data_IF_550436898758
#
_entry.id   IF_550436898758
#
_cell.length_a   1.000
_cell.length_b   1.000
_cell.length_c   1.000
_cell.angle_alpha   90.00
_cell.angle_beta   90.00
_cell.angle_gamma   90.00
#
_symmetry.space_group_name_H-M   'P 1'
#
loop_
_entity.id
_entity.type
_entity.pdbx_description
1 polymer ?
#
# COMPACT_ATOMS: atom_id res chain seq x y z
N UNK A 1 -16.71 34.55 -16.76
CA UNK A 1 -15.82 35.88 -16.18
C UNK A 1 -14.28 36.19 -16.59
N UNK A 2 -14.23 37.67 -17.83
CA UNK A 2 -12.96 37.09 -18.04
C UNK A 2 -12.30 37.66 -17.06
N UNK A 3 -11.09 36.99 -16.53
CA UNK A 3 -10.09 37.65 -15.80
C UNK A 3 -9.58 38.65 -16.17
N UNK A 4 -9.58 40.12 -15.62
CA UNK A 4 -8.76 41.41 -15.73
C UNK A 4 -7.44 41.15 -15.60
N UNK A 5 -7.36 41.68 -17.38
CA UNK A 5 -5.64 42.06 -17.66
C UNK A 5 -5.38 43.43 -16.82
N UNK A 6 -5.10 43.60 -15.21
CA UNK A 6 -4.57 44.63 -15.00
C UNK A 6 -2.79 44.71 -14.79
N UNK A 7 -2.55 45.15 -16.36
CA UNK A 7 -1.07 45.34 -16.35
C UNK A 7 -1.31 47.44 -16.05
N UNK A 8 -0.69 47.05 -14.48
CA UNK A 8 -0.82 47.89 -13.48
C UNK A 8 0.38 49.61 -14.14
N UNK A 9 -0.33 50.60 -14.80
CA UNK A 9 -0.05 51.71 -14.99
C UNK A 9 1.60 52.17 -14.26
N UNK A 10 1.56 51.44 -13.07
CA UNK A 10 3.18 51.83 -12.05
C UNK A 10 4.35 50.73 -12.86
N UNK A 11 3.81 50.03 -13.73
CA UNK A 11 5.12 49.43 -14.18
C UNK A 11 5.63 50.22 -15.36
N UNK A 12 4.71 50.78 -16.20
CA UNK A 12 5.17 51.76 -17.73
C UNK A 12 5.69 52.72 -16.95
N UNK A 13 5.13 53.60 -15.73
CA UNK A 13 6.42 54.97 -15.12
C UNK A 13 7.58 54.29 -14.87
N UNK A 14 7.84 53.03 -14.28
CA UNK A 14 9.22 52.70 -14.31
C UNK A 14 10.27 52.24 -15.44
N UNK A 15 9.95 51.89 -16.60
CA UNK A 15 10.39 51.26 -17.75
C UNK A 15 10.95 53.20 -18.05
N UNK A 16 9.82 54.28 -17.96
CA UNK A 16 10.06 55.79 -18.63
C UNK A 16 11.18 56.00 -17.76
N UNK A 17 11.23 55.89 -16.08
CA UNK A 17 12.12 56.52 -15.80
C UNK A 17 13.77 55.81 -15.93
N UNK A 18 14.05 54.44 -16.28
CA UNK A 18 15.11 53.94 -16.30
C UNK A 18 15.41 55.06 -18.01
N UNK A 19 14.58 54.93 -18.90
CA UNK A 19 15.08 55.38 -20.32
C UNK A 19 15.94 56.98 -20.28
N UNK A 20 15.39 57.88 -19.38
CA UNK A 20 15.34 59.18 -18.86
C UNK A 20 16.76 59.17 -18.19
N UNK A 21 17.35 58.46 -17.49
CA UNK A 21 18.46 58.23 -16.70
C UNK A 21 19.44 58.16 -17.87
N UNK A 22 19.35 56.68 -18.50
CA UNK A 22 20.67 56.50 -19.26
C UNK A 22 20.69 57.69 -20.66
N UNK A 23 19.71 58.78 -21.52
CA UNK A 23 20.26 59.42 -21.83
C UNK A 23 20.43 60.68 -21.55
N UNK A 24 20.35 60.88 -19.85
CA UNK A 24 20.96 61.69 -19.05
C UNK A 24 22.54 61.55 -18.99
N UNK A 25 23.02 60.41 -18.79
CA UNK A 25 24.55 59.65 -18.82
C UNK A 25 25.12 59.67 -20.01
N UNK A 26 24.50 59.91 -21.24
CA UNK A 26 24.66 59.80 -22.51
C UNK A 26 25.12 61.16 -23.23
N UNK A 27 24.19 61.75 -22.35
CA UNK A 27 24.74 63.42 -22.64
C UNK A 27 25.95 64.07 -22.14
N UNK A 28 25.66 63.59 -20.87
CA UNK A 28 26.97 63.87 -20.18
C UNK A 28 28.74 63.84 -20.88
N UNK A 29 28.96 62.45 -21.35
CA UNK A 29 30.20 62.35 -22.27
C UNK A 29 30.31 62.95 -23.18
N UNK A 30 29.31 63.28 -24.16
CA UNK A 30 29.14 64.04 -25.37
C UNK A 30 29.97 65.21 -24.66
N UNK A 31 29.55 66.48 -23.52
CA UNK A 31 30.02 67.22 -22.62
C UNK A 31 32.01 67.03 -22.68
N UNK A 32 32.31 65.68 -21.82
CA UNK A 32 33.72 65.62 -22.19
C UNK A 32 34.79 65.81 -23.42
N UNK A 33 33.84 65.52 -24.77
CA UNK A 33 35.22 65.90 -25.92
C UNK A 33 35.02 67.42 -26.63
N UNK A 34 34.08 68.13 -25.82
CA UNK A 34 34.50 69.80 -26.43
C UNK A 34 35.72 69.99 -26.12
N UNK A 35 36.23 71.17 -27.04
CA UNK A 35 37.59 72.04 -26.98
C UNK A 35 37.23 72.31 -26.11
N UNK A 36 38.73 72.38 -25.66
CA UNK A 36 39.36 72.91 -23.90
C UNK A 36 39.44 74.23 -24.24
N UNK A 37 38.65 75.22 -23.25
CA UNK A 37 38.98 76.36 -23.00
C UNK A 37 39.24 76.48 -21.87
N UNK A 38 40.57 77.11 -21.63
CA UNK A 38 41.32 77.78 -20.79
C UNK A 38 40.90 77.55 -19.15
N UNK A 39 42.32 76.71 -18.36
CA UNK A 39 43.34 77.37 -17.29
C UNK A 39 42.52 77.55 -16.01
N UNK A 40 42.23 75.95 -15.63
CA UNK A 40 41.34 75.97 -14.16
C UNK A 40 42.91 75.72 -13.19
N UNK A 41 42.82 76.40 -11.66
CA UNK A 41 43.70 75.95 -11.14
C UNK A 41 44.42 74.83 -10.54
N UNK A 42 45.47 74.52 -10.09
CA UNK A 42 46.18 73.10 -9.67
C UNK A 42 45.33 72.27 -8.62
N UNK A 43 45.27 71.43 -9.41
CA UNK A 43 44.45 70.02 -9.17
C UNK A 43 44.97 69.29 -7.97
N UNK A 44 44.29 69.35 -6.70
CA UNK A 44 44.77 68.64 -5.27
C UNK A 44 45.26 66.96 -6.08
N UNK A 45 46.40 66.43 -6.40
CA UNK A 45 47.27 65.28 -6.48
C UNK A 45 46.76 64.79 -5.25
N UNK A 46 45.94 63.36 -5.68
CA UNK A 46 45.33 62.62 -5.10
C UNK A 46 43.58 62.25 -4.48
N UNK A 47 43.18 63.66 -5.12
CA UNK A 47 41.19 63.31 -4.90
C UNK A 47 40.94 61.96 -6.35
N UNK A 48 41.91 62.04 -7.41
CA UNK A 48 41.52 60.97 -8.25
C UNK A 48 41.25 59.38 -7.74
N UNK A 49 42.18 59.16 -6.88
CA UNK A 49 42.26 57.48 -6.24
C UNK A 49 41.03 57.46 -5.27
N UNK A 50 41.00 58.73 -4.47
CA UNK A 50 39.74 58.03 -3.17
C UNK A 50 38.54 58.32 -4.62
N UNK A 51 38.35 58.66 -5.36
CA UNK A 51 36.86 58.75 -6.22
C UNK A 51 36.96 57.25 -6.63
N UNK A 52 37.88 56.84 -7.42
CA UNK A 52 37.74 55.74 -8.09
C UNK A 52 37.89 54.57 -7.02
N UNK A 53 38.50 54.48 -5.83
CA UNK A 53 38.24 53.69 -4.84
C UNK A 53 36.34 53.14 -4.23
N UNK A 54 35.80 54.82 -4.20
CA UNK A 54 34.23 54.73 -4.16
C UNK A 54 33.60 53.91 -5.29
N UNK A 55 33.84 54.89 -6.34
CA UNK A 55 33.16 53.95 -7.40
C UNK A 55 33.23 52.36 -7.68
N UNK A 56 34.39 51.72 -7.20
CA UNK A 56 34.82 50.77 -7.19
C UNK A 56 33.79 49.89 -5.96
N UNK A 57 33.79 50.16 -5.15
CA UNK A 57 32.87 49.94 -3.54
C UNK A 57 31.19 50.09 -4.14
N UNK A 58 30.88 51.08 -4.93
CA UNK A 58 29.35 51.01 -5.36
C UNK A 58 29.16 50.28 -6.03
N UNK A 59 30.14 50.15 -7.23
CA UNK A 59 29.77 48.88 -7.95
C UNK A 59 29.51 47.44 -7.58
N UNK A 60 30.39 47.17 -6.65
CA UNK A 60 30.42 46.16 -6.07
C UNK A 60 29.06 45.98 -5.36
N UNK A 61 28.57 47.00 -4.15
CA UNK A 61 27.39 47.32 -3.48
C UNK A 61 26.20 46.60 -5.02
N UNK A 62 26.28 47.30 -5.68
CA UNK A 62 24.99 47.26 -7.12
C UNK A 62 25.10 46.20 -7.27
N UNK A 63 26.11 45.16 -7.34
CA UNK A 63 26.06 44.13 -8.26
C UNK A 63 25.60 42.69 -6.71
N UNK A 64 25.79 43.08 -5.72
CA UNK A 64 25.16 42.69 -4.35
C UNK A 64 24.07 43.09 -4.45
N UNK A 65 23.36 44.18 -4.59
CA UNK A 65 22.08 44.36 -4.60
C UNK A 65 21.07 43.69 -5.74
N UNK A 66 21.80 43.74 -6.56
CA UNK A 66 21.14 42.75 -8.13
C UNK A 66 21.20 41.43 -7.60
N UNK A 67 22.40 40.35 -7.05
CA UNK A 67 22.28 39.23 -6.52
C UNK A 67 20.62 39.34 -5.55
N UNK A 68 21.03 39.70 -4.35
CA UNK A 68 19.54 40.01 -3.49
C UNK A 68 18.52 40.34 -4.07
N UNK A 69 18.63 41.08 -5.53
CA UNK A 69 17.36 41.04 -5.51
C UNK A 69 16.86 40.42 -6.59
N UNK A 70 17.59 39.14 -7.20
CA UNK A 70 17.49 37.62 -7.75
C UNK A 70 17.13 36.76 -6.88
N UNK A 71 17.25 36.75 -5.73
CA UNK A 71 16.88 35.78 -4.48
C UNK A 71 16.00 36.19 -4.10
N UNK A 72 14.90 37.53 -3.32
CA UNK A 72 13.73 37.85 -3.26
C UNK A 72 13.10 37.86 -4.62
N UNK A 73 12.84 37.82 -5.83
CA UNK A 73 12.12 37.12 -6.75
C UNK A 73 11.74 36.28 -6.32
N UNK A 74 10.15 35.83 -5.92
CA UNK A 74 9.95 34.11 -5.66
C UNK A 74 10.09 33.45 -7.14
N UNK A 75 10.40 32.42 -6.96
CA UNK A 75 10.60 31.98 -9.05
C UNK A 75 8.75 32.05 -8.98
N UNK A 76 8.34 32.16 -10.42
CA UNK A 76 7.46 32.17 -11.02
C UNK A 76 6.55 31.05 -10.59
N UNK A 77 5.39 31.12 -9.93
CA UNK A 77 4.34 29.52 -9.39
C UNK A 77 4.60 28.92 -10.11
N UNK A 78 4.96 27.54 -10.40
CA UNK A 78 5.15 26.49 -11.56
C UNK A 78 3.54 26.72 -12.16
N UNK A 79 3.73 26.63 -13.38
CA UNK A 79 2.35 26.54 -14.37
C UNK A 79 1.88 25.05 -13.87
N UNK A 80 0.34 25.62 -14.23
CA UNK A 80 -0.60 24.18 -13.54
C UNK A 80 0.13 23.06 -14.59
N UNK A 81 0.43 23.43 -15.78
CA UNK A 81 0.78 22.30 -16.33
C UNK A 81 2.04 21.20 -15.76
N UNK A 82 3.40 22.13 -14.85
CA UNK A 82 4.09 22.01 -14.37
C UNK A 82 3.72 20.88 -13.34
N UNK A 83 2.69 21.49 -12.27
CA UNK A 83 2.10 21.03 -11.07
C UNK A 83 1.19 19.79 -11.83
N UNK A 84 0.66 19.93 -12.88
CA UNK A 84 -0.20 18.48 -12.98
C UNK A 84 0.53 17.17 -13.63
N UNK A 85 1.94 17.53 -14.50
CA UNK A 85 3.08 16.54 -14.91
C UNK A 85 3.82 16.07 -13.33
N UNK A 86 3.64 17.05 -12.44
CA UNK A 86 4.68 16.70 -10.88
C UNK A 86 2.96 15.33 -10.49
N UNK A 87 2.31 15.54 -10.30
CA UNK A 87 1.61 15.16 -9.79
C UNK A 87 1.26 13.44 -10.58
N UNK A 88 1.24 13.70 -12.23
CA UNK A 88 1.41 12.47 -12.88
C UNK A 88 2.43 11.56 -12.59
N UNK A 89 3.27 12.21 -12.67
CA UNK A 89 4.70 11.49 -12.38
C UNK A 89 4.77 10.84 -10.78
N UNK A 90 4.29 11.44 -9.87
CA UNK A 90 4.08 10.89 -8.51
C UNK A 90 3.17 9.94 -8.74
N UNK A 91 2.05 9.87 -9.41
CA UNK A 91 0.84 8.96 -9.10
C UNK A 91 1.41 7.50 -10.02
N UNK A 92 2.10 7.73 -11.03
CA UNK A 92 3.31 6.80 -11.87
C UNK A 92 3.87 6.02 -11.20
N UNK A 93 4.62 6.63 -10.25
CA UNK A 93 5.62 6.29 -9.01
C UNK A 93 5.00 5.32 -8.20
N UNK A 94 3.88 5.61 -7.68
CA UNK A 94 2.74 5.03 -6.24
C UNK A 94 2.08 3.89 -7.11
N UNK A 95 1.95 3.63 -8.19
CA UNK A 95 1.41 2.62 -9.34
C UNK A 95 2.35 2.00 -9.29
N UNK A 96 3.80 1.91 -9.47
CA UNK A 96 4.45 0.61 -9.70
C UNK A 96 5.14 0.55 -8.30
N UNK A 97 4.71 1.00 -7.40
CA UNK A 97 5.12 0.23 -5.95
C UNK A 97 3.70 -0.78 -5.18
N UNK A 98 2.48 0.02 -5.86
CA UNK A 98 1.48 -1.21 -5.17
C UNK A 98 1.25 -2.64 -6.47
N UNK A 99 1.76 -2.27 -7.15
CA UNK A 99 2.49 -3.60 -8.61
C UNK A 99 3.05 -4.24 -8.22
N UNK A 100 4.35 -3.72 -7.42
CA UNK A 100 5.32 -4.64 -6.48
C UNK A 100 4.91 -5.40 -4.93
N UNK A 101 3.55 -4.29 -4.74
CA UNK A 101 3.56 -5.02 -3.25
C UNK A 101 2.05 -5.68 -3.29
N UNK A 102 1.81 -5.89 -4.75
CA UNK A 102 0.58 -7.17 -4.67
C UNK A 102 0.94 -8.15 -5.53
N UNK A 103 2.07 -8.04 -6.13
CA UNK A 103 2.85 -9.75 -6.53
C UNK A 103 3.42 -10.11 -5.21
N UNK A 104 4.19 -9.27 -4.21
CA UNK A 104 4.70 -9.78 -2.89
C UNK A 104 3.54 -10.33 -2.12
N UNK A 105 2.33 -9.76 -1.67
CA UNK A 105 1.19 -10.36 -1.32
C UNK A 105 0.59 -11.75 -1.63
N UNK A 106 0.11 -11.73 -3.25
CA UNK A 106 0.01 -12.79 -3.89
C UNK A 106 1.35 -14.24 -3.53
N UNK A 107 2.22 -13.47 -4.14
CA UNK A 107 3.14 -14.62 -3.44
C UNK A 107 3.33 -15.31 -2.28
N UNK A 108 3.22 -14.66 -1.22
CA UNK A 108 3.28 -14.82 0.08
C UNK A 108 1.86 -15.61 0.61
N UNK A 109 1.01 -15.61 -0.06
CA UNK A 109 -0.52 -16.17 -0.21
C UNK A 109 -0.62 -17.55 -0.36
N UNK A 110 -0.05 -17.35 -1.53
CA UNK A 110 0.41 -18.97 -2.15
C UNK A 110 1.36 -19.47 -1.49
N UNK A 111 2.62 -19.13 -1.27
CA UNK A 111 3.19 -19.93 -0.35
C UNK A 111 2.33 -20.68 1.09
N UNK A 112 1.94 -19.62 1.75
CA UNK A 112 0.90 -19.85 3.12
C UNK A 112 0.52 -20.86 2.65
N UNK A 113 -0.37 -21.08 1.64
CA UNK A 113 -1.30 -22.11 0.99
C UNK A 113 -0.69 -23.68 0.78
N UNK A 114 0.50 -23.21 0.57
CA UNK A 114 1.18 -24.65 -0.32
C UNK A 114 1.57 -25.31 0.97
N UNK A 115 2.14 -23.88 1.96
CA UNK A 115 3.21 -25.05 3.08
C UNK A 115 1.83 -25.51 3.93
N UNK A 116 0.44 -24.75 4.47
CA UNK A 116 -0.69 -25.55 5.07
C UNK A 116 -0.60 -26.89 4.42
N UNK A 117 -1.11 -27.18 2.58
CA UNK A 117 -1.43 -28.17 2.41
C UNK A 117 -0.42 -29.07 2.49
N UNK A 118 1.22 -28.81 2.45
CA UNK A 118 2.16 -29.91 3.35
C UNK A 118 2.36 -30.56 4.39
N UNK A 119 2.01 -29.31 5.33
CA UNK A 119 1.58 -29.79 6.52
C UNK A 119 0.26 -31.03 6.85
N UNK A 120 -1.05 -30.73 6.34
CA UNK A 120 -1.51 -31.60 6.49
C UNK A 120 -1.48 -32.84 5.42
N UNK A 121 -0.87 -32.84 4.25
CA UNK A 121 -0.13 -34.28 3.97
C UNK A 121 0.65 -34.90 4.51
N UNK A 122 1.41 -34.01 5.68
CA UNK A 122 2.21 -34.84 6.69
C UNK A 122 1.44 -35.58 7.76
N UNK A 123 0.45 -34.56 8.15
CA UNK A 123 -0.40 -35.23 9.37
C UNK A 123 -0.82 -36.39 9.16
N UNK A 124 -1.21 -36.37 7.52
CA UNK A 124 -2.19 -37.62 7.16
C UNK A 124 -1.06 -38.72 7.06
N UNK A 125 -0.11 -38.20 6.45
CA UNK A 125 1.11 -39.82 6.19
C UNK A 125 1.39 -40.48 7.85
N UNK A 126 1.55 -39.47 8.98
CA UNK A 126 2.12 -40.14 10.17
C UNK A 126 0.62 -40.86 10.37
N UNK A 127 -0.46 -40.15 10.33
CA UNK A 127 -1.79 -41.15 10.93
C UNK A 127 -1.70 -42.52 10.22
N UNK A 128 -1.21 -42.61 9.18
CA UNK A 128 -1.24 -43.77 8.33
C UNK A 128 -0.37 -44.66 8.23
N UNK A 129 0.63 -44.45 9.03
CA UNK A 129 1.96 -44.87 9.19
C UNK A 129 2.04 -45.53 10.85
N UNK A 130 1.28 -44.55 11.47
CA UNK A 130 0.62 -45.24 12.72
C UNK A 130 -0.24 -46.16 12.76
N UNK A 131 -1.49 -46.23 11.69
CA UNK A 131 -2.53 -47.28 11.54
C UNK A 131 -2.08 -48.53 11.01
N UNK A 132 -0.34 -48.58 9.99
CA UNK A 132 -0.09 -49.83 9.66
C UNK A 132 -0.09 -50.86 10.48
N UNK A 133 -0.60 -51.58 10.69
CA UNK A 133 -0.89 -53.07 11.49
C UNK A 133 0.49 -53.30 11.98
N UNK A 134 0.56 -53.72 13.04
CA UNK A 134 2.01 -54.33 13.32
C UNK A 134 1.71 -55.88 13.94
N UNK A 135 1.28 -56.60 12.72
CA UNK A 135 1.13 -57.98 12.06
C UNK A 135 2.26 -58.53 11.09
N UNK A 136 3.38 -57.98 10.87
CA UNK A 136 4.56 -58.28 10.79
C UNK A 136 5.46 -58.67 11.93
N UNK A 137 4.64 -59.68 12.73
CA UNK A 137 5.69 -60.56 13.25
C UNK A 137 5.30 -62.23 12.93
N UNK A 138 4.58 -62.50 11.77
CA UNK A 138 4.38 -63.74 10.83
C UNK A 138 6.05 -63.72 9.99
N UNK A 139 6.36 -64.84 10.48
CA UNK A 139 7.41 -65.07 10.11
C UNK A 139 7.48 -64.72 8.35
N UNK A 140 8.38 -64.85 6.98
CA UNK A 140 8.59 -64.26 5.85
C UNK A 140 8.58 -65.95 5.42
N UNK A 141 6.99 -66.24 5.66
CA UNK A 141 7.33 -67.59 4.49
C UNK A 141 7.49 -66.94 2.72
N UNK A 142 8.44 -67.92 2.54
CA UNK A 142 9.31 -67.57 0.98
C UNK A 142 7.80 -67.51 -0.08
N UNK A 143 7.05 -67.35 -0.10
CA UNK A 143 6.31 -67.20 -0.89
C UNK A 143 6.06 -66.04 -1.88
N UNK A 144 7.04 -66.40 -2.77
CA UNK A 144 6.78 -65.76 -3.80
C UNK A 144 5.36 -64.74 -4.28
N UNK A 145 4.71 -63.66 -4.11
CA UNK A 145 4.23 -62.67 -4.69
C UNK A 145 4.36 -62.51 -6.16
N UNK A 146 3.65 -63.84 -6.73
CA UNK A 146 2.98 -63.75 -8.11
C UNK A 146 1.19 -63.54 -8.16
N UNK A 147 1.18 -62.67 -7.84
CA UNK A 147 -0.06 -62.07 -8.80
C UNK A 147 -0.40 -62.74 -9.29
N UNK A 148 -1.22 -63.35 -10.33
CA UNK A 148 -1.67 -63.54 -11.57
C UNK A 148 -2.43 -62.38 -12.56
N UNK A 149 -1.85 -62.16 -13.64
CA UNK A 149 -2.22 -60.65 -14.18
C UNK A 149 -3.42 -60.77 -14.49
N UNK A 150 -4.53 -62.01 -14.54
CA UNK A 150 -5.95 -62.51 -14.41
C UNK A 150 -6.61 -62.13 -13.64
N UNK A 151 -6.41 -61.63 -11.81
CA UNK A 151 -6.50 -61.48 -10.76
C UNK A 151 -6.61 -59.84 -10.56
N UNK A 152 -5.90 -59.04 -11.30
CA UNK A 152 -6.09 -57.73 -11.34
C UNK A 152 -7.19 -57.05 -11.64
N UNK A 153 -7.18 -58.03 -13.05
CA UNK A 153 -8.59 -57.46 -14.14
C UNK A 153 -9.78 -57.73 -13.67
N UNK A 154 -10.38 -58.13 -12.59
CA UNK A 154 -11.04 -58.59 -12.00
C UNK A 154 -11.79 -57.28 -10.85
N UNK A 155 -10.70 -56.68 -10.35
CA UNK A 155 -11.22 -55.53 -9.36
C UNK A 155 -12.11 -54.58 -10.12
N UNK A 156 -12.31 -53.54 -11.49
CA UNK A 156 -12.85 -52.97 -12.30
C UNK A 156 -12.13 -51.37 -11.65
N UNK A 157 -10.70 -51.48 -11.00
CA UNK A 157 -10.08 -50.18 -11.20
C UNK A 157 -9.66 -50.04 -12.23
N UNK A 158 -9.45 -49.15 -13.21
CA UNK A 158 -8.96 -48.57 -14.22
C UNK A 158 -6.90 -48.41 -13.54
N UNK A 159 -6.23 -49.00 -13.96
CA UNK A 159 -4.82 -49.10 -13.90
C UNK A 159 -3.98 -48.08 -13.90
N UNK A 160 -4.74 -47.24 -14.42
CA UNK A 160 -4.12 -45.58 -14.55
C UNK A 160 -3.75 -44.79 -13.65
N UNK A 161 -4.23 -44.91 -12.03
CA UNK A 161 -4.29 -43.86 -11.54
C UNK A 161 -3.44 -44.44 -9.85
N UNK A 162 -2.95 -45.21 -9.78
CA UNK A 162 -2.61 -45.66 -8.44
C UNK A 162 -1.26 -46.10 -8.46
N UNK A 163 -0.26 -46.91 -9.28
CA UNK A 163 0.82 -46.78 -9.41
C UNK A 163 1.78 -45.68 -9.86
N UNK A 164 1.44 -44.76 -10.64
CA UNK A 164 1.99 -43.58 -11.83
C UNK A 164 2.06 -42.34 -10.82
N UNK A 165 1.24 -42.38 -9.46
CA UNK A 165 1.90 -40.84 -8.47
C UNK A 165 2.58 -41.21 -7.49
N UNK A 166 2.94 -42.17 -7.69
CA UNK A 166 4.99 -42.23 -6.51
C UNK A 166 5.97 -41.96 -7.49
N UNK A 167 5.81 -42.52 -8.75
CA UNK A 167 7.10 -42.41 -9.46
C UNK A 167 7.03 -41.08 -10.46
N UNK A 168 6.08 -40.76 -10.68
CA UNK A 168 5.69 -39.41 -11.59
C UNK A 168 6.45 -37.99 -11.42
N UNK A 169 5.77 -38.17 -10.02
CA UNK A 169 6.31 -36.80 -8.77
C UNK A 169 7.50 -36.65 -8.39
N UNK A 170 7.97 -37.71 -7.94
CA UNK A 170 9.90 -37.46 -7.77
C UNK A 170 10.53 -37.40 -9.30
N UNK A 171 9.72 -37.88 -10.36
CA UNK A 171 10.63 -37.95 -11.70
C UNK A 171 10.72 -36.38 -12.26
N UNK A 172 9.38 -35.16 -11.62
CA UNK A 172 8.99 -34.17 -12.57
C UNK A 172 9.69 -33.30 -11.81
N UNK A 173 10.33 -33.49 -10.24
CA UNK A 173 10.57 -32.36 -9.28
C UNK A 173 12.19 -32.19 -10.15
N UNK A 174 12.67 -32.98 -11.10
CA UNK A 174 13.98 -32.65 -11.21
C UNK A 174 14.50 -31.94 -12.43
N UNK A 175 12.87 -31.81 -13.71
CA UNK A 175 13.13 -31.10 -14.69
C UNK A 175 12.76 -29.51 -14.71
N UNK A 176 11.99 -29.08 -13.85
CA UNK A 176 11.65 -27.51 -13.53
C UNK A 176 11.43 -27.10 -14.66
N UNK A 177 10.46 -27.31 -15.35
CA UNK A 177 9.43 -26.89 -16.65
C UNK A 177 8.22 -26.55 -16.55
N UNK A 178 7.55 -25.90 -15.79
CA UNK A 178 6.11 -25.67 -15.74
C UNK A 178 6.10 -24.44 -17.04
N UNK A 179 5.53 -24.75 -18.42
CA UNK A 179 4.90 -24.11 -19.68
C UNK A 179 3.47 -24.01 -19.09
N UNK A 180 3.19 -23.32 -18.52
CA UNK A 180 1.51 -22.81 -18.51
C UNK A 180 1.50 -21.87 -19.48
N UNK A 181 0.68 -22.70 -20.81
CA UNK A 181 0.21 -22.17 -21.50
C UNK A 181 -1.40 -21.52 -21.25
N UNK A 182 -0.89 -19.69 -21.29
CA UNK A 182 -2.04 -19.44 -21.04
C UNK A 182 -3.00 -19.65 -22.39
N UNK A 183 -4.18 -20.34 -22.34
CA UNK A 183 -5.13 -19.63 -23.20
C UNK A 183 -5.65 -18.97 -23.40
N UNK A 184 -5.69 -17.66 -24.18
CA UNK A 184 -6.59 -16.74 -24.20
C UNK A 184 -7.75 -16.63 -24.21
N UNK A 185 -8.61 -16.29 -23.65
CA UNK A 185 -10.02 -16.36 -23.82
C UNK A 185 -10.31 -14.36 -24.17
N UNK A 186 -11.21 -14.23 -25.21
CA UNK A 186 -11.40 -12.92 -25.59
C UNK A 186 -12.17 -12.43 -25.01
N UNK A 187 -11.94 -11.38 -24.87
CA UNK A 187 -12.68 -9.63 -23.78
C UNK A 187 -14.03 -9.92 -23.88
N UNK A 188 -14.90 -9.69 -22.73
CA UNK A 188 -16.12 -9.11 -22.03
C UNK A 188 -15.45 -7.51 -21.40
N UNK A 189 -15.13 -6.56 -23.10
CA UNK A 189 -15.21 -5.55 -22.11
C UNK A 189 -16.57 -4.61 -22.14
N UNK A 190 -17.11 -3.91 -20.93
CA UNK A 190 -18.25 -3.46 -21.00
C UNK A 190 -19.31 -3.93 -19.48
N UNK A 191 -18.37 -3.84 -18.61
CA UNK A 191 -19.08 -3.41 -17.10
C UNK A 191 -18.11 -2.16 -16.52
N UNK A 192 -18.36 -1.46 -16.47
CA UNK A 192 -17.63 0.05 -15.98
C UNK A 192 -17.29 -0.01 -14.75
N UNK A 193 -15.77 0.18 -14.62
CA UNK A 193 -14.97 0.81 -13.82
C UNK A 193 -14.98 1.67 -13.38
N UNK A 194 -16.13 2.69 -12.93
CA UNK A 194 -16.25 4.24 -12.56
C UNK A 194 -15.80 4.05 -11.00
N UNK A 195 -14.94 4.68 -10.98
CA UNK A 195 -14.73 5.14 -9.24
C UNK A 195 -13.58 4.07 -8.68
N UNK A 196 -12.41 3.59 -8.73
CA UNK A 196 -11.53 3.42 -7.34
C UNK A 196 -10.21 3.73 -8.05
N UNK A 197 -10.02 5.40 -7.49
CA UNK A 197 -9.02 6.23 -7.22
C UNK A 197 -9.44 7.35 -6.16
N UNK A 198 -10.68 7.49 -6.29
CA UNK A 198 -10.72 8.26 -4.74
C UNK A 198 -11.14 7.30 -3.76
N UNK A 199 -11.02 6.01 -3.62
CA UNK A 199 -11.34 5.26 -3.06
C UNK A 199 -10.22 4.44 -2.05
N UNK A 200 -8.73 5.42 -2.57
CA UNK A 200 -7.70 4.61 -1.56
C UNK A 200 -7.70 5.70 -0.74
N UNK A 201 -8.01 6.61 -0.40
CA UNK A 201 -7.70 7.88 0.94
C UNK A 201 -8.79 7.55 1.90
N UNK A 202 -9.72 6.89 1.80
CA UNK A 202 -10.44 6.29 3.27
C UNK A 202 -10.51 5.48 3.66
N UNK A 203 -9.28 4.27 4.29
CA UNK A 203 -9.58 2.85 4.78
C UNK A 203 -10.32 3.43 5.89
N UNK A 204 -11.52 2.64 5.44
CA UNK A 204 -12.73 2.61 6.84
C UNK A 204 -12.01 2.67 8.28
N UNK A 205 -11.99 3.93 9.11
CA UNK A 205 -11.62 3.58 10.15
C UNK A 205 -12.30 2.80 10.79
N UNK A 206 -11.50 1.85 12.01
CA UNK A 206 -12.17 0.86 12.72
C UNK A 206 -13.81 1.36 13.19
N UNK A 207 -14.02 2.60 13.57
CA UNK A 207 -15.09 2.62 13.60
C UNK A 207 -16.29 2.92 12.94
N UNK A 208 -16.15 2.81 11.31
CA UNK A 208 -16.45 3.25 10.51
C UNK A 208 -17.20 1.80 9.90
N UNK A 209 -15.44 0.86 10.61
CA UNK A 209 -16.32 -0.50 10.35
C UNK A 209 -16.99 -1.30 11.34
N UNK A 210 -16.78 -0.52 12.52
CA UNK A 210 -17.89 -1.21 13.77
C UNK A 210 -19.24 -0.84 13.61
N UNK A 211 -19.47 0.25 12.90
CA UNK A 211 -21.04 0.71 12.36
C UNK A 211 -21.50 0.10 11.88
N UNK A 212 -21.13 0.04 11.01
CA UNK A 212 -21.08 -1.19 9.59
C UNK A 212 -21.89 -2.39 9.87
N UNK A 213 -20.48 -3.13 10.84
CA UNK A 213 -20.47 -4.10 11.30
C UNK A 213 -22.38 -4.31 12.29
N UNK A 214 -22.38 -3.04 13.35
CA UNK A 214 -23.40 -3.37 14.39
C UNK A 214 -24.72 -3.34 13.26
N UNK A 215 -24.89 -2.18 11.68
CA UNK A 215 -25.91 -2.28 11.11
C UNK A 215 -26.56 -4.16 10.55
N UNK A 216 -24.98 -4.37 10.14
CA UNK A 216 -25.58 -6.36 9.64
C UNK A 216 -26.20 -7.26 10.56
N UNK A 217 -25.21 -6.68 12.02
CA UNK A 217 -25.54 -7.53 13.28
C UNK A 217 -27.60 -6.87 13.60
N UNK A 218 -27.74 -5.95 13.61
CA UNK A 218 -29.07 -5.88 13.68
C UNK A 218 -30.08 -6.20 12.57
N UNK A 219 -29.71 -6.71 11.28
CA UNK A 219 -30.00 -7.37 9.83
C UNK A 219 -29.89 -8.73 10.03
N UNK A 220 -29.26 -9.30 11.13
CA UNK A 220 -29.35 -10.86 11.21
C UNK A 220 -28.19 -11.25 9.86
N UNK A 221 -27.34 -10.55 9.24
CA UNK A 221 -26.45 -10.78 8.38
C UNK A 221 -24.99 -10.92 9.07
N UNK A 222 -24.98 -11.99 10.14
CA UNK A 222 -23.56 -12.78 10.87
C UNK A 222 -22.68 -12.63 9.51
N UNK A 223 -22.35 -13.13 8.89
CA UNK A 223 -21.41 -13.61 7.73
C UNK A 223 -20.53 -12.64 7.31
N UNK A 224 -21.36 -11.36 6.90
CA UNK A 224 -21.04 -10.10 6.79
C UNK A 224 -20.67 -9.17 7.80
N UNK A 225 -21.09 -9.46 8.79
CA UNK A 225 -21.02 -9.34 9.95
C UNK A 225 -19.08 -9.39 10.77
N UNK A 226 -18.89 -10.32 10.47
CA UNK A 226 -17.84 -11.36 10.87
C UNK A 226 -16.87 -10.90 10.01
N UNK A 227 -16.80 -10.88 8.77
CA UNK A 227 -15.73 -10.28 8.01
C UNK A 227 -15.39 -8.84 8.16
N UNK A 228 -16.50 -7.50 8.26
CA UNK A 228 -16.14 -6.40 8.40
C UNK A 228 -15.26 -6.11 9.89
N UNK A 229 -15.94 -6.96 10.74
CA UNK A 229 -15.37 -7.54 11.98
C UNK A 229 -14.33 -7.67 12.14
N UNK A 230 -13.46 -8.47 11.27
CA UNK A 230 -12.22 -9.24 11.21
C UNK A 230 -11.09 -8.25 10.24
N UNK A 231 -11.77 -7.34 9.74
CA UNK A 231 -10.80 -6.25 9.12
C UNK A 231 -10.62 -5.27 10.32
N UNK A 232 -11.77 -4.72 11.43
CA UNK A 232 -11.31 -3.93 12.31
C UNK A 232 -10.59 -4.52 13.25
N UNK A 233 -10.36 -5.58 14.09
CA UNK A 233 -9.54 -6.53 14.49
C UNK A 233 -8.45 -6.30 14.11
N UNK A 234 -8.41 -6.90 12.79
CA UNK A 234 -6.64 -6.42 12.08
C UNK A 234 -6.32 -4.96 12.03
N UNK A 235 -6.78 -4.07 12.26
CA UNK A 235 -6.83 -2.51 12.77
C UNK A 235 -6.21 -2.66 14.17
N UNK A 236 -6.25 -3.34 14.88
CA UNK A 236 -6.08 -3.31 16.48
C UNK A 236 -7.31 -2.94 16.79
N UNK A 237 -8.64 -3.19 16.83
CA UNK A 237 -9.75 -2.40 17.84
C UNK A 237 -9.55 -3.21 18.33
N UNK A 238 -9.85 -3.49 19.56
CA UNK A 238 -10.28 -4.14 21.24
C UNK A 238 -11.23 -4.63 20.94
N UNK A 239 -12.16 -3.41 21.13
CA UNK A 239 -13.61 -3.32 21.02
C UNK A 239 -14.48 -4.21 19.85
N UNK A 240 -13.37 -4.37 18.69
CA UNK A 240 -13.98 -4.76 17.45
C UNK A 240 -13.86 -6.75 17.59
N UNK A 241 -12.63 -7.05 18.67
CA UNK A 241 -12.41 -8.22 18.64
C UNK A 241 -13.54 -9.01 19.71
N UNK A 242 -14.10 -7.93 20.88
CA UNK A 242 -15.11 -8.55 21.60
C UNK A 242 -16.49 -9.12 20.75
N UNK A 243 -16.61 -7.68 19.67
CA UNK A 243 -18.07 -7.94 18.56
C UNK A 243 -17.69 -9.02 18.02
N UNK A 244 -16.61 -9.13 17.44
CA UNK A 244 -16.56 -10.54 16.45
C UNK A 244 -16.58 -11.87 17.49
N UNK A 245 -15.80 -11.64 18.81
CA UNK A 245 -16.36 -12.93 19.48
C UNK A 245 -17.55 -13.36 20.07
N UNK A 246 -18.21 -12.38 19.93
CA UNK A 246 -19.77 -13.13 20.20
C UNK A 246 -20.45 -13.00 19.16
N UNK A 247 -19.73 -13.28 17.99
CA UNK A 247 -20.65 -13.45 16.83
C UNK A 247 -20.21 -15.12 16.83
N UNK A 248 -19.43 -15.52 17.22
CA UNK A 248 -18.67 -16.96 17.38
C UNK A 248 -19.29 -17.65 18.31
N UNK A 249 -19.92 -16.80 19.74
CA UNK A 249 -20.54 -17.39 21.19
C UNK A 249 -21.53 -18.06 20.70
N UNK A 250 -21.71 -19.02 21.16
CA UNK A 250 -22.92 -19.93 20.81
C UNK A 250 -24.29 -19.23 21.75
N UNK A 251 -24.25 -18.67 22.96
CA UNK A 251 -25.26 -18.32 24.31
C UNK A 251 -25.61 -17.25 23.14
N UNK A 252 -24.76 -16.25 22.40
CA UNK A 252 -25.29 -14.92 21.89
C UNK A 252 -25.55 -15.32 20.54
N UNK A 253 -25.35 -16.33 19.57
CA UNK A 253 -25.92 -16.92 18.32
C UNK A 253 -28.00 -17.66 19.33
N UNK A 254 -27.82 -17.99 20.61
CA UNK A 254 -28.85 -18.68 20.49
C UNK A 254 -29.82 -17.16 21.15
N UNK A 255 -29.42 -16.12 21.50
CA UNK A 255 -30.32 -15.07 21.62
C UNK A 255 -30.87 -14.68 20.58
N UNK A 256 -30.21 -14.37 19.15
CA UNK A 256 -30.51 -14.11 18.21
C UNK A 256 -31.78 -14.74 17.77
N UNK A 257 -32.70 -14.05 17.13
CA UNK A 257 -33.81 -14.39 16.48
C UNK A 257 -33.39 -14.83 14.58
N UNK A 258 -32.75 -16.06 14.62
CA UNK A 258 -32.87 -16.53 13.21
C UNK A 258 -30.91 -16.05 12.31
N UNK A 259 -30.46 -16.38 13.21
CA UNK A 259 -29.02 -16.29 12.63
C UNK A 259 -28.77 -17.24 11.29
N UNK A 260 -28.73 -16.21 10.23
CA UNK A 260 -28.98 -16.52 8.71
C UNK A 260 -27.22 -17.36 8.72
N UNK A 261 -26.77 -18.74 8.83
CA UNK A 261 -25.80 -19.53 8.29
C UNK A 261 -24.50 -19.22 8.71
N UNK A 262 -24.66 -18.56 10.11
CA UNK A 262 -23.56 -18.72 11.10
C UNK A 262 -23.68 -19.90 12.01
N UNK A 263 -22.22 -20.67 11.80
CA UNK A 263 -22.34 -21.72 12.92
C UNK A 263 -21.51 -21.16 13.97
N UNK A 264 -21.82 -21.49 15.50
CA UNK A 264 -21.01 -21.26 16.38
C UNK A 264 -20.01 -21.54 16.36
N UNK A 265 -19.05 -20.97 16.94
CA UNK A 265 -17.69 -21.50 16.90
C UNK A 265 -16.87 -21.16 18.55
N UNK A 266 -17.52 -21.84 19.66
CA UNK A 266 -16.95 -21.13 21.35
C UNK A 266 -14.66 -21.07 21.35
N UNK A 267 -14.45 -22.30 20.68
CA UNK A 267 -13.06 -22.15 21.08
C UNK A 267 -12.70 -20.59 20.07
N UNK A 268 -13.23 -20.02 18.95
CA UNK A 268 -12.39 -18.88 18.25
C UNK A 268 -12.68 -18.22 19.05
N UNK A 269 -14.54 -17.91 19.53
CA UNK A 269 -15.00 -16.83 20.93
C UNK A 269 -13.98 -16.67 21.81
N UNK A 270 -13.49 -17.77 22.32
CA UNK A 270 -12.30 -17.48 23.45
C UNK A 270 -11.30 -17.35 23.21
N UNK A 271 -10.29 -17.47 21.75
CA UNK A 271 -8.98 -16.87 21.49
C UNK A 271 -9.14 -15.23 21.18
N UNK A 272 -10.61 -15.07 20.40
CA UNK A 272 -10.92 -13.74 20.59
C UNK A 272 -11.05 -12.47 21.92
N UNK A 273 -11.99 -13.24 22.71
CA UNK A 273 -12.00 -12.64 24.41
C UNK A 273 -10.90 -12.27 24.53
N UNK A 274 -9.87 -13.80 24.63
CA UNK A 274 -8.33 -13.65 25.26
C UNK A 274 -7.54 -12.58 24.53
N UNK A 275 -7.68 -11.96 23.78
CA UNK A 275 -7.51 -10.90 22.53
C UNK A 275 -7.95 -9.23 23.64
N UNK A 276 -8.95 -9.62 23.38
CA UNK A 276 -9.55 -8.16 23.88
C UNK A 276 -9.28 -8.02 25.46
N UNK A 277 -9.38 -9.11 26.09
CA UNK A 277 -9.21 -9.18 27.45
C UNK A 277 -7.80 -8.81 27.78
N UNK A 278 -6.65 -8.90 26.71
CA UNK A 278 -5.35 -8.64 27.26
C UNK A 278 -5.17 -6.70 26.83
N UNK A 279 -6.03 -6.44 25.78
CA UNK A 279 -6.35 -5.06 26.12
C UNK A 279 -7.21 -4.73 27.01
N UNK A 280 -7.42 -5.08 27.92
CA UNK A 280 -7.98 -4.51 29.11
C UNK A 280 -9.39 -4.41 28.54
N UNK A 281 -10.09 -5.24 28.39
CA UNK A 281 -11.51 -5.02 28.43
C UNK A 281 -12.39 -5.99 28.89
N UNK A 282 -13.14 -5.13 29.92
CA UNK A 282 -13.46 -6.25 30.98
C UNK A 282 -14.68 -7.20 31.18
N UNK A 283 -15.16 -6.47 30.09
CA UNK A 283 -16.64 -7.60 29.45
C UNK A 283 -16.15 -8.78 28.41
N UNK A 284 -15.28 -9.06 28.06
CA UNK A 284 -14.09 -9.95 27.29
C UNK A 284 -13.88 -10.66 28.85
N UNK A 285 -13.12 -10.36 30.12
CA UNK A 285 -12.81 -10.95 30.63
C UNK A 285 -13.59 -12.01 31.67
N UNK A 286 -15.18 -11.03 31.95
CA UNK A 286 -16.12 -12.03 32.27
C UNK A 286 -16.76 -12.92 31.63
N UNK A 287 -16.70 -12.53 30.18
CA UNK A 287 -17.13 -13.44 29.14
C UNK A 287 -16.46 -15.32 29.04
N UNK A 288 -14.89 -14.86 29.34
CA UNK A 288 -13.97 -15.55 28.95
C UNK A 288 -14.42 -16.65 30.44
N UNK A 289 -14.22 -16.44 31.62
CA UNK A 289 -14.23 -16.97 32.98
C UNK A 289 -16.15 -17.70 32.54
N UNK A 290 -16.92 -17.13 32.56
CA UNK A 290 -17.90 -17.55 32.07
C UNK A 290 -17.75 -19.15 31.02
N UNK A 291 -17.04 -18.82 30.24
CA UNK A 291 -17.14 -20.08 29.11
C UNK A 291 -15.85 -21.30 29.41
N UNK A 292 -15.22 -20.77 30.42
CA UNK A 292 -14.24 -21.29 30.86
C UNK A 292 -15.18 -22.09 32.00
N UNK A 293 -16.14 -21.82 32.52
CA UNK A 293 -17.04 -22.67 33.82
C UNK A 293 -17.62 -23.75 33.06
N UNK A 294 -18.40 -23.01 31.64
CA UNK A 294 -18.83 -24.02 31.11
C UNK A 294 -18.65 -25.00 30.67
N UNK A 295 -17.52 -25.24 29.98
CA UNK A 295 -16.87 -26.05 29.19
C UNK A 295 -16.37 -27.09 30.59
N UNK A 296 -16.11 -26.93 31.85
CA UNK A 296 -15.24 -27.31 32.98
C UNK A 296 -16.48 -28.68 33.90
N UNK A 297 -17.48 -28.18 33.54
CA UNK A 297 -18.73 -28.49 34.32
C UNK A 297 -19.11 -29.98 33.01
N UNK A 298 -18.70 -31.61 33.79
CA UNK A 298 -19.02 -32.87 32.81
C UNK A 298 -20.49 -33.10 32.43
#
# INVERSE_FOLDING_TARGET
MPLGDETSPQRSSAIAQLDLIEAAAKRAEIRKNGPSLRAAPERPEGADDTLYSLLGELRADIQALKAERTTLTPPPPPSPESQMQSMLAELHRDIEVLKGEQVAWTATQKERELQAMLQELRHDIHILSDQAPKHAAAKPSEGRWRMSPDQVLKLGIPLGVVAGIAAAFVLMLATGQFNVGTRTSPQLAGFGSVTNAQNRHYAATPEQLMETAGALLGKGDIVFARRVLANAVSQGSALASVELAKTYDPEFLARLYNPSGAAPDESRAMKLYEVASRAGNFEATMRLEQLRKTNSSP
#
